data_IF_395932166080
#
_entry.id   IF_395932166080
#
_cell.length_a   1.000
_cell.length_b   1.000
_cell.length_c   1.000
_cell.angle_alpha   90.00
_cell.angle_beta   90.00
_cell.angle_gamma   90.00
#
_symmetry.space_group_name_H-M   'P 1'
#
loop_
_entity.id
_entity.type
_entity.pdbx_description
1 polymer ?
#
# COMPACT_ATOMS: atom_id res chain seq x y z
N UNK A 1 70.48 34.07 0.17
CA UNK A 1 70.44 33.96 -1.22
C UNK A 1 68.98 33.06 -1.68
N UNK A 2 67.79 33.81 -2.10
CA UNK A 2 66.94 33.63 -2.80
C UNK A 2 66.97 34.02 -4.37
N UNK A 3 66.29 33.19 -5.31
CA UNK A 3 65.92 33.20 -6.63
C UNK A 3 64.36 33.00 -7.03
N UNK A 4 63.54 33.32 -6.75
CA UNK A 4 63.06 33.88 -8.46
C UNK A 4 62.37 32.85 -8.99
N UNK A 5 60.98 33.39 -9.93
CA UNK A 5 60.17 34.21 -9.91
C UNK A 5 58.90 33.27 -10.18
N UNK A 6 57.59 33.56 -10.64
CA UNK A 6 56.75 33.56 -10.93
C UNK A 6 55.09 34.06 -11.06
N UNK A 7 54.74 35.22 -11.89
CA UNK A 7 53.89 36.19 -11.39
C UNK A 7 53.06 36.50 -12.76
N UNK A 8 51.68 36.45 -13.16
CA UNK A 8 50.94 37.31 -14.01
C UNK A 8 50.03 37.09 -13.58
N UNK A 9 48.94 38.86 -13.33
CA UNK A 9 48.23 39.48 -13.17
C UNK A 9 47.52 39.83 -14.68
N UNK A 10 46.65 40.93 -14.16
CA UNK A 10 45.83 41.89 -15.38
C UNK A 10 44.63 41.21 -15.07
N UNK A 11 43.59 41.88 -14.51
CA UNK A 11 42.94 42.87 -14.17
C UNK A 11 43.08 44.26 -15.43
N UNK A 12 41.64 44.44 -16.08
CA UNK A 12 41.18 45.03 -16.75
C UNK A 12 39.33 45.15 -17.04
N UNK A 13 39.13 46.47 -16.52
CA UNK A 13 37.88 47.29 -16.82
C UNK A 13 37.20 47.86 -17.24
N UNK A 14 35.97 48.14 -18.09
CA UNK A 14 35.57 49.32 -18.44
C UNK A 14 35.73 50.28 -19.69
N UNK A 15 34.79 50.21 -20.16
CA UNK A 15 33.82 51.29 -21.74
C UNK A 15 35.00 51.73 -21.80
N UNK A 16 33.65 51.82 -23.50
CA UNK A 16 33.10 53.02 -24.40
C UNK A 16 32.43 52.79 -25.33
N UNK A 17 31.19 53.55 -25.41
CA UNK A 17 30.07 54.17 -26.46
C UNK A 17 30.47 53.87 -28.03
N UNK A 18 30.28 53.53 -29.07
CA UNK A 18 29.87 54.63 -30.07
C UNK A 18 28.67 53.80 -31.02
N UNK A 19 27.76 54.81 -31.51
CA UNK A 19 26.39 54.20 -32.44
C UNK A 19 27.25 54.50 -33.72
N UNK A 20 26.60 53.41 -34.59
CA UNK A 20 26.04 53.99 -36.24
C UNK A 20 25.56 53.13 -36.70
N UNK A 21 24.12 53.23 -37.60
CA UNK A 21 23.38 52.56 -38.39
C UNK A 21 23.02 51.47 -39.35
N UNK A 22 21.51 51.01 -38.68
CA UNK A 22 21.44 50.90 -39.89
C UNK A 22 21.14 50.09 -40.96
N UNK A 23 20.58 48.47 -41.12
CA UNK A 23 20.05 47.89 -42.31
C UNK A 23 19.12 47.05 -41.89
N UNK A 24 17.58 47.14 -42.13
CA UNK A 24 17.10 46.28 -43.13
C UNK A 24 17.49 44.98 -42.16
N UNK A 25 16.19 44.09 -41.68
CA UNK A 25 16.43 42.43 -41.98
C UNK A 25 14.60 42.33 -42.03
N UNK A 26 14.20 41.66 -42.99
CA UNK A 26 12.87 41.02 -43.08
C UNK A 26 12.25 40.12 -41.77
N UNK A 27 10.52 40.28 -42.37
CA UNK A 27 10.43 39.59 -41.02
C UNK A 27 10.43 37.91 -41.81
N UNK A 28 10.21 37.25 -40.81
CA UNK A 28 9.97 35.80 -40.92
C UNK A 28 8.75 35.44 -40.70
N UNK A 29 8.38 34.19 -41.95
CA UNK A 29 6.99 33.89 -42.02
C UNK A 29 6.77 33.03 -40.27
N UNK A 30 5.10 32.75 -39.82
CA UNK A 30 5.17 32.21 -38.92
C UNK A 30 4.86 31.13 -38.68
N UNK A 31 5.60 30.24 -38.75
CA UNK A 31 5.63 29.12 -38.05
C UNK A 31 4.53 28.23 -37.29
N UNK A 32 3.45 27.81 -37.47
CA UNK A 32 2.37 27.44 -36.77
C UNK A 32 3.10 25.64 -35.77
N UNK A 33 3.27 26.33 -34.62
CA UNK A 33 4.12 25.40 -33.74
C UNK A 33 2.71 24.77 -33.38
N UNK A 34 2.85 23.50 -34.03
CA UNK A 34 2.30 21.90 -33.19
C UNK A 34 2.39 22.14 -31.90
N UNK A 35 1.28 21.49 -31.13
CA UNK A 35 1.64 21.69 -30.05
C UNK A 35 1.77 20.53 -29.95
N UNK A 36 2.72 19.07 -30.13
CA UNK A 36 3.07 17.90 -30.36
C UNK A 36 4.24 17.98 -28.83
N UNK A 37 4.26 18.73 -28.18
CA UNK A 37 5.74 19.10 -27.66
C UNK A 37 5.10 19.23 -26.29
N UNK A 38 3.86 19.58 -25.67
CA UNK A 38 3.41 19.43 -24.31
C UNK A 38 2.94 17.90 -24.42
N UNK A 39 2.60 17.22 -25.12
CA UNK A 39 2.05 16.11 -24.97
C UNK A 39 3.05 14.65 -24.11
N UNK A 40 4.48 15.38 -25.16
CA UNK A 40 5.35 14.47 -24.45
C UNK A 40 6.10 14.85 -23.16
N UNK A 41 5.99 15.73 -22.96
CA UNK A 41 6.49 16.81 -21.51
C UNK A 41 5.54 16.02 -20.26
N UNK A 42 4.32 15.60 -20.62
CA UNK A 42 3.63 14.78 -19.39
C UNK A 42 3.68 13.49 -19.15
N UNK A 43 4.71 12.68 -19.97
CA UNK A 43 4.77 10.93 -19.87
C UNK A 43 6.12 11.12 -19.16
N UNK A 44 7.02 12.22 -18.52
CA UNK A 44 8.13 11.99 -17.98
C UNK A 44 8.23 12.18 -16.22
N UNK A 45 7.03 12.36 -15.83
CA UNK A 45 6.71 12.81 -14.37
C UNK A 45 5.87 11.15 -13.69
N UNK A 46 6.84 9.89 -14.47
CA UNK A 46 6.51 8.60 -14.00
C UNK A 46 6.66 8.87 -12.42
N UNK A 47 5.54 9.02 -11.76
CA UNK A 47 6.34 8.54 -9.96
C UNK A 47 7.25 7.31 -9.65
N UNK A 48 8.48 7.19 -9.75
CA UNK A 48 8.99 6.27 -8.64
C UNK A 48 8.85 6.34 -7.58
N UNK A 49 8.33 4.92 -7.61
CA UNK A 49 8.18 4.44 -5.80
C UNK A 49 6.85 4.04 -5.19
N UNK A 50 6.45 2.80 -6.16
CA UNK A 50 5.31 2.50 -5.63
C UNK A 50 4.56 2.74 -4.20
N UNK A 51 3.58 4.09 -4.43
CA UNK A 51 2.91 4.38 -3.43
C UNK A 51 1.94 5.36 -4.28
N UNK A 52 2.35 5.32 -5.57
CA UNK A 52 1.49 6.65 -6.51
C UNK A 52 0.58 6.07 -7.60
N UNK A 53 0.07 5.11 -7.89
CA UNK A 53 -0.42 4.40 -8.90
C UNK A 53 -2.01 4.58 -8.96
N UNK A 54 -2.35 4.90 -6.90
CA UNK A 54 -3.44 5.21 -6.84
C UNK A 54 -4.20 6.59 -7.34
N UNK A 55 -3.06 7.82 -7.33
CA UNK A 55 -3.69 8.97 -7.65
C UNK A 55 -4.16 9.65 -9.33
N UNK A 56 -3.35 9.27 -10.31
CA UNK A 56 -3.20 9.27 -11.82
C UNK A 56 -4.38 8.22 -12.62
N UNK A 57 -4.46 6.88 -12.22
CA UNK A 57 -5.44 6.32 -12.28
C UNK A 57 -6.91 5.64 -11.63
N UNK A 58 -7.42 6.64 -11.44
CA UNK A 58 -8.25 6.38 -11.24
C UNK A 58 -8.85 6.64 -9.65
N UNK A 59 -9.15 7.75 -8.75
CA UNK A 59 -10.09 7.69 -8.00
C UNK A 59 -11.00 6.97 -7.63
N UNK A 60 -11.87 6.75 -9.19
CA UNK A 60 -13.13 5.98 -9.06
C UNK A 60 -12.78 4.35 -8.78
N UNK A 61 -11.20 3.85 -9.27
CA UNK A 61 -11.21 2.51 -9.42
C UNK A 61 -10.50 2.03 -8.39
N UNK A 62 -9.69 2.91 -7.48
CA UNK A 62 -9.44 2.32 -5.69
C UNK A 62 -10.83 2.91 -4.93
N UNK A 63 -11.69 3.62 -5.39
CA UNK A 63 -12.32 3.26 -4.42
C UNK A 63 -13.84 2.56 -4.59
N UNK A 64 -14.03 1.94 -5.81
CA UNK A 64 -14.36 0.61 -6.28
C UNK A 64 -14.03 -0.42 -6.26
N UNK A 65 -12.80 -0.77 -5.86
CA UNK A 65 -12.01 -1.84 -5.26
C UNK A 65 -12.45 -2.12 -4.03
N UNK A 66 -12.21 -0.88 -3.01
CA UNK A 66 -12.30 -0.76 -1.69
C UNK A 66 -13.41 -1.09 -1.50
N UNK A 67 -14.48 -1.07 -1.81
CA UNK A 67 -16.11 -1.21 -1.83
C UNK A 67 -16.48 -2.58 -1.55
N UNK A 68 -15.88 -3.05 -2.73
CA UNK A 68 -16.24 -4.68 -2.80
C UNK A 68 -15.33 -5.44 -1.79
N UNK A 69 -14.04 -4.37 -0.84
CA UNK A 69 -13.69 -5.38 0.28
C UNK A 69 -15.10 -5.57 1.20
N UNK A 70 -15.10 -6.83 2.32
CA UNK A 70 -15.83 -6.78 2.98
C UNK A 70 -15.78 -5.67 4.44
N UNK A 71 -14.81 -5.40 4.52
CA UNK A 71 -14.33 -4.32 5.35
C UNK A 71 -15.23 -2.90 4.91
N UNK A 72 -15.03 -2.60 4.06
CA UNK A 72 -15.57 -1.49 3.20
C UNK A 72 -14.76 -0.38 3.04
N UNK A 73 -14.74 0.95 2.16
CA UNK A 73 -13.72 2.16 2.27
C UNK A 73 -13.25 2.37 3.92
N UNK A 74 -14.07 2.57 4.46
CA UNK A 74 -13.97 3.07 6.28
C UNK A 74 -13.02 1.48 6.57
N UNK A 75 -13.32 0.62 6.81
CA UNK A 75 -12.71 -0.44 7.40
C UNK A 75 -11.27 -0.54 6.49
N UNK A 76 -10.73 -0.54 5.55
CA UNK A 76 -9.73 -0.73 4.63
C UNK A 76 -8.43 0.75 4.81
N UNK A 77 -9.38 2.04 5.19
CA UNK A 77 -8.71 3.09 5.50
C UNK A 77 -8.28 2.98 6.95
N UNK A 78 -8.99 2.77 7.93
CA UNK A 78 -8.54 2.50 9.57
C UNK A 78 -7.11 1.60 9.42
N UNK A 79 -7.29 0.31 8.74
CA UNK A 79 -6.77 -0.50 8.90
C UNK A 79 -5.17 -0.26 8.21
N UNK A 80 -5.02 0.90 6.78
CA UNK A 80 -4.34 1.23 6.64
C UNK A 80 -3.41 2.58 7.27
N UNK A 81 -4.20 3.14 8.19
CA UNK A 81 -3.93 4.11 9.21
C UNK A 81 -3.34 2.98 10.70
N UNK A 82 -3.66 2.30 11.13
CA UNK A 82 -2.95 1.38 11.89
C UNK A 82 -1.49 0.96 11.42
N UNK A 83 -1.47 0.06 10.27
CA UNK A 83 -0.49 -0.10 9.67
C UNK A 83 0.39 1.04 9.46
N UNK A 84 0.30 2.37 9.14
CA UNK A 84 1.04 3.25 9.21
C UNK A 84 2.02 3.95 10.55
N UNK A 85 0.87 3.89 12.03
CA UNK A 85 0.88 3.92 13.05
C UNK A 85 2.28 3.32 13.17
N UNK A 86 2.05 1.71 13.23
CA UNK A 86 2.67 1.02 13.79
C UNK A 86 4.64 1.23 13.00
N UNK A 87 4.22 1.37 11.67
CA UNK A 87 5.38 1.54 10.42
C UNK A 87 6.22 2.85 11.07
N UNK A 88 4.98 3.76 11.72
CA UNK A 88 6.41 4.93 12.39
C UNK A 88 6.84 4.59 13.42
N UNK A 89 6.17 3.97 14.51
CA UNK A 89 6.99 3.61 15.63
C UNK A 89 8.27 3.30 15.44
N UNK A 90 8.33 1.87 14.65
CA UNK A 90 9.70 0.88 13.91
C UNK A 90 10.38 1.97 13.01
N UNK A 91 9.80 2.82 12.54
CA UNK A 91 11.05 4.18 12.11
C UNK A 91 11.33 5.04 12.95
N UNK A 92 10.28 5.20 13.73
CA UNK A 92 11.31 5.95 15.14
C UNK A 92 12.34 5.52 15.83
N UNK A 93 11.98 4.12 16.23
CA UNK A 93 13.04 3.32 16.89
C UNK A 93 13.93 3.15 16.03
N UNK A 94 14.64 2.67 14.74
CA UNK A 94 15.42 2.76 14.19
C UNK A 94 16.22 3.86 13.96
N UNK A 95 15.66 5.57 13.81
CA UNK A 95 16.14 6.80 14.15
C UNK A 95 16.98 6.89 15.06
N UNK A 96 16.09 6.90 16.32
CA UNK A 96 16.54 6.33 17.98
C UNK A 96 18.19 5.55 18.14
N UNK A 97 18.16 4.31 17.71
CA UNK A 97 18.65 3.37 17.85
C UNK A 97 19.85 2.92 17.01
N UNK A 98 19.63 3.51 15.78
CA UNK A 98 20.61 2.68 14.19
C UNK A 98 20.21 1.79 13.58
N UNK A 99 19.24 0.68 14.21
CA UNK A 99 18.75 -0.27 13.91
C UNK A 99 18.06 -0.45 12.61
N UNK A 100 17.39 -1.41 11.77
CA UNK A 100 16.93 -1.46 10.90
C UNK A 100 15.55 -2.13 10.66
N UNK A 101 14.97 -2.23 11.64
CA UNK A 101 13.57 -2.95 11.90
C UNK A 101 12.46 -2.11 11.00
N UNK A 102 12.18 -0.83 10.67
CA UNK A 102 11.18 -0.75 9.66
C UNK A 102 11.47 -1.40 8.24
N UNK A 103 12.85 -1.48 7.72
CA UNK A 103 13.16 -2.00 6.84
C UNK A 103 13.35 -3.40 6.40
N UNK A 104 13.48 -4.13 7.78
CA UNK A 104 13.79 -5.69 7.74
C UNK A 104 12.54 -6.31 8.14
N UNK A 105 11.38 -5.63 8.68
CA UNK A 105 10.25 -6.16 9.39
C UNK A 105 9.18 -5.24 8.20
N UNK A 106 7.89 -6.54 8.21
CA UNK A 106 6.66 -5.77 7.47
C UNK A 106 5.77 -6.24 8.35
N UNK A 107 4.55 -5.01 8.10
CA UNK A 107 3.00 -5.22 8.68
C UNK A 107 2.08 -4.96 7.92
N UNK A 108 0.74 -6.21 7.85
CA UNK A 108 -0.08 -5.74 7.11
C UNK A 108 -1.15 -6.59 8.41
N UNK A 109 -2.09 -5.25 7.68
CA UNK A 109 -3.38 -4.66 8.92
C UNK A 109 -4.63 -5.28 8.15
N UNK A 110 -5.70 -6.37 8.77
CA UNK A 110 -6.55 -6.43 7.80
C UNK A 110 -7.84 -6.89 9.30
N UNK A 111 -8.89 -6.06 9.55
CA UNK A 111 -9.75 -5.53 10.69
C UNK A 111 -9.01 -5.91 12.08
N UNK A 112 -8.33 -4.66 12.23
CA UNK A 112 -7.39 -4.61 13.36
C UNK A 112 -6.21 -5.56 13.90
N UNK A 113 -6.42 -6.91 13.29
CA UNK A 113 -5.54 -7.90 13.12
C UNK A 113 -4.28 -7.53 12.73
N UNK A 114 -3.15 -7.50 13.02
CA UNK A 114 -1.76 -6.92 12.36
C UNK A 114 -0.98 -8.02 12.25
N UNK A 115 -0.77 -8.78 11.01
CA UNK A 115 0.11 -9.12 10.74
C UNK A 115 1.37 -8.91 10.02
N UNK A 116 2.28 -9.64 11.46
CA UNK A 116 4.22 -9.04 11.38
C UNK A 116 4.76 -9.35 10.29
N UNK A 117 5.61 -9.59 9.21
CA UNK A 117 6.36 -10.73 8.44
C UNK A 117 7.77 -10.27 8.39
N UNK A 118 8.82 -10.62 7.52
CA UNK A 118 10.14 -10.12 7.04
C UNK A 118 11.74 -11.11 7.99
N UNK A 119 12.42 -10.86 7.93
CA UNK A 119 13.58 -11.87 8.97
C UNK A 119 14.13 -10.30 8.98
N UNK A 120 14.90 -10.09 10.56
CA UNK A 120 15.40 -9.59 11.47
C UNK A 120 16.71 -10.47 11.85
N UNK A 121 18.07 -9.20 12.15
CA UNK A 121 18.73 -9.89 12.66
C UNK A 121 18.71 -10.88 13.78
N UNK A 122 18.18 -10.48 15.12
CA UNK A 122 17.89 -11.29 16.05
C UNK A 122 16.68 -10.88 16.88
N UNK A 123 16.48 -12.01 17.90
CA UNK A 123 15.14 -11.97 18.49
C UNK A 123 14.72 -10.39 19.29
N UNK A 124 15.66 -9.77 19.69
CA UNK A 124 15.78 -8.60 20.70
C UNK A 124 14.88 -7.77 19.31
N UNK A 125 14.78 -7.50 18.14
CA UNK A 125 14.66 -6.96 17.26
C UNK A 125 13.08 -7.34 16.95
N UNK A 126 12.93 -8.69 17.08
CA UNK A 126 11.82 -9.49 16.99
C UNK A 126 10.65 -8.90 17.76
N UNK A 127 10.93 -9.33 19.25
CA UNK A 127 10.36 -8.70 20.24
C UNK A 127 10.14 -7.10 20.51
N UNK A 128 11.11 -6.35 19.71
CA UNK A 128 10.77 -4.77 19.68
C UNK A 128 9.75 -4.78 18.55
N UNK A 129 9.84 -5.29 17.67
CA UNK A 129 8.69 -5.22 16.62
C UNK A 129 7.18 -5.55 17.48
N UNK A 130 6.95 -6.63 17.73
CA UNK A 130 5.65 -7.03 18.40
C UNK A 130 5.09 -6.13 19.48
N UNK A 131 6.21 -5.94 20.30
CA UNK A 131 6.09 -4.56 21.04
C UNK A 131 5.15 -3.70 20.28
N UNK A 132 6.33 -2.21 19.58
CA UNK A 132 5.78 -1.83 19.31
C UNK A 132 4.25 -1.74 18.72
N UNK A 133 4.11 -2.55 17.39
CA UNK A 133 2.81 -2.82 17.32
C UNK A 133 2.16 -3.01 18.49
N UNK A 134 2.00 -3.73 19.13
CA UNK A 134 0.68 -3.68 20.68
C UNK A 134 0.77 -2.54 21.41
N UNK A 135 1.46 -1.33 21.16
CA UNK A 135 1.52 0.04 22.04
C UNK A 135 0.58 0.93 20.70
N UNK A 136 0.45 0.38 19.54
CA UNK A 136 -0.48 1.21 18.80
C UNK A 136 -1.97 1.21 19.27
N UNK A 137 -3.13 1.97 19.53
CA UNK A 137 -4.19 1.48 20.14
C UNK A 137 -5.30 1.59 18.79
N UNK A 138 -5.98 0.31 18.90
CA UNK A 138 -6.93 0.09 17.93
C UNK A 138 -6.28 -1.10 17.32
N UNK A 139 -5.36 -2.10 17.81
CA UNK A 139 -4.75 -3.20 17.04
C UNK A 139 -5.45 -4.34 18.08
N UNK A 140 -6.35 -5.55 17.84
CA UNK A 140 -7.14 -6.44 18.41
C UNK A 140 -5.93 -7.43 19.05
N UNK A 141 -5.02 -8.26 17.63
CA UNK A 141 -4.86 -9.10 17.29
C UNK A 141 -3.06 -8.80 16.69
N UNK A 142 -2.07 -9.23 17.49
CA UNK A 142 -0.45 -9.13 16.53
C UNK A 142 -0.36 -10.85 16.29
N UNK A 143 -0.05 -10.75 15.04
CA UNK A 143 0.29 -12.35 14.27
C UNK A 143 1.61 -11.88 14.31
N UNK A 144 2.29 -12.73 15.15
CA UNK A 144 4.09 -12.77 14.78
C UNK A 144 4.90 -14.03 14.10
N UNK A 145 5.22 -13.50 12.85
CA UNK A 145 5.36 -14.64 11.69
C UNK A 145 7.36 -14.21 11.52
N UNK A 146 7.66 -13.04 12.09
CA UNK A 146 8.79 -12.43 11.87
C UNK A 146 10.10 -13.68 12.66
N UNK A 147 10.83 -13.76 10.94
CA UNK A 147 12.03 -14.60 10.93
C UNK A 147 12.99 -13.88 11.82
N UNK A 148 13.86 -14.54 12.16
CA UNK A 148 15.76 -14.20 12.92
C UNK A 148 16.24 -15.31 11.72
N UNK A 149 17.23 -14.05 11.04
CA UNK A 149 18.24 -14.34 9.81
C UNK A 149 18.82 -13.18 9.42
N UNK A 150 18.71 -13.59 7.90
CA UNK A 150 19.05 -13.04 6.76
C UNK A 150 18.83 -13.28 5.63
N UNK A 151 17.99 -12.32 4.99
CA UNK A 151 17.35 -12.76 3.19
C UNK A 151 18.72 -12.09 2.50
N UNK A 152 18.28 -12.72 1.16
CA UNK A 152 19.14 -12.37 0.64
C UNK A 152 18.05 -11.85 -1.22
N UNK A 153 18.71 -11.29 -1.57
CA UNK A 153 18.31 -10.00 -2.68
C UNK A 153 17.51 -10.80 -4.21
N UNK A 154 18.23 -12.86 -4.10
CA UNK A 154 17.96 -13.70 -4.40
C UNK A 154 16.29 -14.00 -4.33
N UNK A 155 16.31 -14.35 -2.70
CA UNK A 155 14.72 -14.14 -1.31
C UNK A 155 13.82 -13.76 -1.94
N UNK A 156 13.78 -11.99 -1.84
CA UNK A 156 12.91 -11.29 -2.08
C UNK A 156 12.21 -11.42 -3.32
N UNK A 157 13.04 -11.35 -4.34
CA UNK A 157 12.75 -11.42 -6.06
C UNK A 157 11.89 -12.77 -5.97
N UNK A 158 12.45 -13.85 -5.67
CA UNK A 158 11.64 -15.23 -6.12
C UNK A 158 10.26 -15.09 -4.61
N UNK A 159 10.29 -14.65 -3.55
CA UNK A 159 8.98 -14.28 -2.67
C UNK A 159 8.22 -13.03 -3.43
N UNK A 160 8.55 -12.13 -4.13
CA UNK A 160 7.71 -11.25 -4.61
C UNK A 160 7.05 -12.13 -5.83
N UNK A 161 8.02 -12.72 -7.03
CA UNK A 161 7.03 -13.50 -8.10
C UNK A 161 6.29 -14.30 -6.96
N UNK A 162 6.35 -15.64 -5.96
CA UNK A 162 5.44 -15.93 -5.38
C UNK A 162 4.43 -15.67 -5.08
N UNK A 163 4.15 -13.96 -4.66
CA UNK A 163 2.98 -12.92 -4.19
C UNK A 163 2.77 -12.99 -5.23
N UNK A 164 2.89 -12.51 -6.31
CA UNK A 164 2.50 -11.88 -7.58
C UNK A 164 1.61 -13.41 -8.47
N UNK A 165 2.33 -14.52 -8.52
CA UNK A 165 1.50 -15.54 -9.31
C UNK A 165 0.00 -15.90 -8.23
N UNK A 166 0.66 -16.00 -6.91
CA UNK A 166 -0.34 -16.34 -5.83
C UNK A 166 -1.73 -15.06 -6.23
N UNK A 167 -1.69 -13.83 -6.51
CA UNK A 167 -2.35 -12.57 -6.22
C UNK A 167 -3.26 -12.54 -7.92
N UNK A 168 -2.55 -13.13 -8.84
CA UNK A 168 -2.54 -13.26 -9.82
C UNK A 168 -4.05 -14.37 -9.67
N UNK A 169 -3.76 -16.28 -9.65
CA UNK A 169 -4.44 -16.58 -8.97
C UNK A 169 -5.72 -16.67 -8.74
N UNK A 170 -5.78 -15.72 -7.56
CA UNK A 170 -6.86 -15.68 -7.08
C UNK A 170 -8.20 -14.69 -7.72
N UNK A 171 -7.09 -13.88 -8.44
CA UNK A 171 -8.07 -12.88 -9.30
C UNK A 171 -9.13 -13.16 -10.15
N UNK A 172 -7.89 -14.67 -10.49
CA UNK A 172 -8.64 -14.86 -12.06
C UNK A 172 -9.56 -16.32 -11.21
N UNK A 173 -9.82 -16.54 -10.19
CA UNK A 173 -10.53 -17.43 -9.69
C UNK A 173 -12.23 -16.83 -9.04
N UNK A 174 -13.14 -16.69 -10.06
CA UNK A 174 -14.50 -16.46 -9.77
C UNK A 174 -14.96 -17.11 -8.28
N UNK A 175 -14.50 -17.91 -7.70
CA UNK A 175 -15.40 -18.23 -6.37
C UNK A 175 -14.48 -17.78 -5.76
N UNK A 176 -14.09 -16.93 -5.50
CA UNK A 176 -12.62 -16.75 -4.55
C UNK A 176 -12.30 -15.43 -4.72
N UNK A 177 -13.08 -14.12 -3.76
CA UNK A 177 -12.98 -12.88 -3.26
C UNK A 177 -11.66 -12.19 -3.34
N UNK A 178 -11.15 -12.50 -3.80
CA UNK A 178 -9.15 -12.11 -4.18
C UNK A 178 -8.99 -11.18 -3.07
N UNK A 179 -9.62 -9.53 -3.08
CA UNK A 179 -9.80 -8.52 -2.12
C UNK A 179 -10.14 -8.67 -0.56
N UNK A 180 -10.57 -9.99 0.05
CA UNK A 180 -10.76 -9.98 1.18
C UNK A 180 -9.56 -10.52 1.75
N UNK A 181 -8.44 -10.93 1.09
CA UNK A 181 -6.79 -11.66 1.58
C UNK A 181 -5.79 -10.84 0.99
N UNK A 182 -5.24 -10.52 2.21
CA UNK A 182 -3.93 -9.76 1.97
C UNK A 182 -2.69 -11.06 1.72
N UNK A 183 -2.07 -11.10 1.20
CA UNK A 183 -0.76 -12.05 1.09
C UNK A 183 0.96 -11.58 1.22
N UNK A 184 1.41 -12.15 2.16
CA UNK A 184 2.53 -11.73 2.41
C UNK A 184 3.57 -13.07 1.99
N UNK A 185 4.46 -12.65 1.54
CA UNK A 185 5.25 -14.01 1.51
C UNK A 185 7.08 -13.54 1.72
N UNK A 186 7.43 -14.41 2.69
CA UNK A 186 8.47 -14.09 3.40
C UNK A 186 9.92 -15.65 3.15
N UNK A 187 10.54 -15.63 2.69
CA UNK A 187 11.63 -16.97 2.62
C UNK A 187 10.77 -17.99 2.06
N UNK A 188 10.31 -17.94 0.97
CA UNK A 188 9.22 -18.85 0.13
C UNK A 188 7.71 -19.56 1.35
N UNK A 189 7.72 -18.93 2.07
CA UNK A 189 6.74 -18.87 3.03
C UNK A 189 5.31 -18.24 2.38
N UNK A 190 4.20 -18.55 2.43
CA UNK A 190 3.06 -17.51 2.41
C UNK A 190 2.13 -17.83 3.26
N UNK A 191 2.28 -16.18 3.99
CA UNK A 191 1.30 -16.06 4.98
C UNK A 191 0.13 -15.14 4.63
N UNK A 192 -0.92 -15.74 5.06
CA UNK A 192 -2.57 -15.42 4.76
C UNK A 192 -3.05 -14.79 5.54
N UNK A 193 -3.68 -13.74 5.86
CA UNK A 193 -4.92 -12.85 6.74
C UNK A 193 -5.80 -12.08 5.73
N UNK A 194 -7.32 -12.61 6.61
CA UNK A 194 -8.26 -11.86 5.48
C UNK A 194 -9.53 -12.48 6.45
N UNK A 195 -10.25 -12.20 5.50
CA UNK A 195 -11.82 -12.72 5.49
C UNK A 195 -12.10 -14.21 4.23
N UNK A 196 -12.45 -14.97 4.73
CA UNK A 196 -13.56 -16.12 3.56
C UNK A 196 -14.84 -16.41 3.98
N UNK A 197 -15.27 -16.09 3.12
CA UNK A 197 -17.16 -16.23 3.58
C UNK A 197 -17.37 -17.25 3.57
N UNK A 198 -17.12 -19.05 2.84
CA UNK A 198 -16.49 -20.11 3.44
C UNK A 198 -15.59 -21.15 3.30
N UNK A 199 -15.65 -21.62 4.25
CA UNK A 199 -14.61 -22.70 3.93
C UNK A 199 -14.46 -23.50 2.80
N UNK A 200 -14.91 -23.27 1.64
CA UNK A 200 -14.74 -24.31 -0.04
C UNK A 200 -14.03 -23.19 -0.46
N UNK A 201 -13.96 -21.68 0.00
CA UNK A 201 -13.46 -20.70 -0.51
C UNK A 201 -11.87 -20.80 -0.52
N UNK A 202 -12.21 -20.77 1.74
CA UNK A 202 -10.81 -21.03 2.08
C UNK A 202 -9.81 -22.04 1.81
N UNK A 203 -10.15 -23.09 1.94
CA UNK A 203 -9.99 -24.47 1.05
C UNK A 203 -9.07 -24.22 -0.59
N UNK A 204 -10.24 -23.37 -1.75
CA UNK A 204 -9.72 -22.72 -2.97
C UNK A 204 -8.49 -22.31 -2.55
N UNK A 205 -8.28 -21.00 -1.74
CA UNK A 205 -7.18 -20.69 -1.81
C UNK A 205 -5.83 -20.53 -1.15
N UNK A 206 -6.04 -21.86 -0.23
CA UNK A 206 -4.92 -22.82 0.09
C UNK A 206 -4.54 -23.83 -0.62
N UNK A 207 -5.27 -24.11 -1.41
CA UNK A 207 -5.24 -24.91 -2.92
C UNK A 207 -4.35 -24.38 -3.90
N UNK A 208 -4.55 -23.07 -4.22
CA UNK A 208 -3.85 -22.10 -5.30
C UNK A 208 -2.24 -21.68 -4.63
N UNK A 209 -2.43 -21.22 -3.33
CA UNK A 209 -1.21 -21.07 -2.83
C UNK A 209 0.12 -22.07 -2.50
N UNK A 210 -0.70 -23.55 -2.68
CA UNK A 210 -0.05 -24.90 -2.20
C UNK A 210 0.42 -25.31 -3.92
N UNK A 211 -0.17 -25.14 -4.54
CA UNK A 211 0.20 -25.25 -6.00
C UNK A 211 1.35 -24.61 -6.86
N UNK A 212 1.70 -23.30 -5.90
CA UNK A 212 3.22 -22.63 -6.67
C UNK A 212 4.12 -23.44 -7.06
N UNK A 213 4.82 -23.60 -7.96
CA UNK A 213 5.90 -23.98 -7.49
C UNK A 213 7.37 -22.75 -6.55
N UNK A 214 7.86 -23.77 -6.08
CA UNK A 214 9.23 -23.05 -4.62
C UNK A 214 8.72 -23.01 -3.43
N UNK A 215 7.33 -22.50 -3.45
CA UNK A 215 6.45 -22.37 -2.20
C UNK A 215 7.12 -23.25 -1.46
N UNK A 216 7.53 -23.15 0.14
CA UNK A 216 8.34 -24.16 1.29
C UNK A 216 6.83 -24.04 2.27
N UNK A 217 5.97 -23.73 2.72
CA UNK A 217 5.26 -23.95 3.69
C UNK A 217 3.89 -22.42 3.51
N UNK A 218 2.27 -22.92 3.76
CA UNK A 218 1.89 -21.37 3.52
C UNK A 218 0.99 -22.07 5.09
N UNK A 219 1.07 -20.82 5.86
CA UNK A 219 0.18 -20.46 7.29
C UNK A 219 -1.00 -19.34 6.78
N UNK A 220 -1.77 -20.04 7.70
CA UNK A 220 -2.97 -18.79 7.13
C UNK A 220 -3.43 -18.89 8.57
N UNK A 221 -3.48 -17.55 8.40
CA UNK A 221 -4.52 -16.22 9.78
C UNK A 221 -5.95 -16.18 9.62
N UNK A 222 -6.69 -16.82 8.13
CA UNK A 222 -7.48 -16.04 7.86
C UNK A 222 -8.74 -16.73 8.53
N UNK A 223 -9.52 -15.97 8.79
CA UNK A 223 -11.12 -16.04 9.70
C UNK A 223 -12.11 -16.30 8.45
N UNK A 224 -13.06 -17.28 8.66
CA UNK A 224 -13.98 -17.31 8.28
C UNK A 224 -15.35 -17.08 8.62
N UNK A 225 -15.76 -15.96 7.64
CA UNK A 225 -17.05 -15.55 8.31
C UNK A 225 -18.49 -15.96 9.06
N UNK A 226 -18.71 -16.32 9.80
CA UNK A 226 -19.99 -17.07 10.59
C UNK A 226 -21.09 -16.13 9.57
N UNK A 227 -21.55 -16.98 9.21
CA UNK A 227 -23.15 -17.07 8.54
C UNK A 227 -24.09 -15.93 9.17
N UNK A 228 -24.52 -15.05 8.83
CA UNK A 228 -25.28 -13.69 9.33
C UNK A 228 -26.39 -14.24 9.65
N UNK A 229 -26.86 -14.25 11.44
CA UNK A 229 -28.33 -14.68 11.25
C UNK A 229 -29.22 -14.15 10.75
N UNK A 230 -30.02 -14.94 9.97
CA UNK A 230 -31.00 -14.59 9.66
C UNK A 230 -32.09 -13.56 9.97
N UNK A 231 -32.11 -12.58 9.48
CA UNK A 231 -33.29 -11.22 10.37
C UNK A 231 -34.51 -11.74 9.66
N UNK A 232 -35.34 -12.05 10.38
CA UNK A 232 -36.57 -12.99 10.57
C UNK A 232 -37.20 -11.65 9.95
N UNK A 233 -38.19 -11.70 8.89
CA UNK A 233 -38.68 -10.89 8.81
C UNK A 233 -39.52 -9.97 9.33
N UNK A 234 -39.21 -8.62 9.79
CA UNK A 234 -40.22 -8.04 11.27
C UNK A 234 -41.18 -8.34 10.29
N UNK A 235 -42.58 -8.89 11.05
CA UNK A 235 -43.82 -9.14 11.28
C UNK A 235 -44.15 -7.90 11.33
N UNK A 236 -45.12 -7.18 10.49
CA UNK A 236 -45.87 -6.25 10.21
C UNK A 236 -46.47 -5.73 11.75
N UNK A 237 -46.01 -5.18 12.35
CA UNK A 237 -47.01 -4.39 13.51
C UNK A 237 -48.10 -4.26 12.92
N UNK A 238 -48.92 -5.42 13.39
CA UNK A 238 -50.58 -5.63 14.07
C UNK A 238 -50.98 -4.25 14.85
N UNK A 239 -50.41 -3.30 14.49
CA UNK A 239 -51.38 -1.95 15.29
C UNK A 239 -52.03 -1.17 14.70
N UNK A 240 -53.13 -1.14 13.71
CA UNK A 240 -53.49 -0.42 13.36
C UNK A 240 -55.23 -1.12 13.44
N UNK A 241 -56.40 -0.46 13.77
CA UNK A 241 -57.29 -0.69 14.09
C UNK A 241 -57.71 -0.82 15.65
N UNK A 242 -57.55 -0.29 16.61
CA UNK A 242 -58.32 -0.34 17.95
C UNK A 242 -58.27 1.37 18.59
N UNK A 243 -59.34 2.19 17.43
CA UNK A 243 -59.05 4.11 18.02
C UNK A 243 -60.30 4.93 17.12
N UNK A 244 -61.36 3.33 16.43
CA UNK A 244 -62.69 4.67 16.09
C UNK A 244 -63.80 3.83 16.38
N UNK A 245 -64.30 3.61 17.74
CA UNK A 245 -65.80 3.14 18.19
C UNK A 245 -65.89 3.90 19.58
N UNK A 246 -66.97 5.10 19.76
CA UNK A 246 -67.29 5.40 21.28
C UNK A 246 -66.72 6.88 21.46
N UNK A 247 -68.20 7.78 21.58
CA UNK A 247 -68.89 7.73 21.51
C UNK A 247 -69.91 8.85 21.45
N UNK A 248 -70.44 9.18 20.70
CA UNK A 248 -71.58 10.34 20.39
C UNK A 248 -72.82 10.18 21.24
N UNK A 249 -72.75 10.28 22.14
CA UNK A 249 -73.94 10.61 23.03
C UNK A 249 -74.56 11.52 24.55
N UNK A 250 -75.83 12.58 24.00
CA UNK A 250 -76.20 13.21 25.08
C UNK A 250 -75.44 14.61 25.64
#
# INVERSE_FOLDING_TARGET
>A
MPADRGRYSLGGDCRSMAMTDFQTRSPLPASRRTPLALILAAAILAPGLAGCVGAAVGAGATVGVAAMDERGVSGVARDSGLATRVRGKWLNYDLETGDTLAVDAGISVYNRRALLTGTVKNEDLRVTAVRLAWEVEGIDEVLNEIAVGETSASDTARDSWISTQLTSKLTFDKDVQAINYVIETDNAVIYLIGSARSQAELDRVLGHARSISRVRDVISHVKIKPPEPETKPDTPDKKADAATVGAART
#
